data_IF_885326198781
#
_entry.id   IF_885326198781
#
_cell.length_a   1.000
_cell.length_b   1.000
_cell.length_c   1.000
_cell.angle_alpha   90.00
_cell.angle_beta   90.00
_cell.angle_gamma   90.00
#
_symmetry.space_group_name_H-M   'P 1'
#
loop_
_entity.id
_entity.type
_entity.pdbx_description
1 polymer ?
#
# COMPACT_ATOMS: atom_id res chain seq x y z
N UNK A 1 -14.33 -19.04 -20.04
CA UNK A 1 -13.37 -18.19 -20.00
C UNK A 1 -12.53 -18.13 -18.76
N UNK A 2 -11.17 -17.31 -19.11
CA UNK A 2 -9.81 -17.50 -18.54
C UNK A 2 -10.31 -16.45 -16.88
N UNK A 3 -9.96 -16.66 -16.26
CA UNK A 3 -9.61 -16.00 -15.15
C UNK A 3 -8.60 -15.39 -15.06
N UNK A 4 -8.18 -13.45 -15.38
CA UNK A 4 -7.16 -13.25 -15.00
C UNK A 4 -6.47 -13.41 -14.15
N UNK A 5 -4.72 -13.82 -13.68
CA UNK A 5 -4.44 -14.09 -13.01
C UNK A 5 -4.01 -12.31 -12.21
N UNK A 6 -3.87 -11.52 -11.17
CA UNK A 6 -2.98 -10.75 -11.11
C UNK A 6 -1.25 -10.94 -11.11
N UNK A 7 -0.66 -9.82 -11.39
CA UNK A 7 0.45 -9.93 -12.07
C UNK A 7 1.46 -9.94 -10.45
N UNK A 8 1.03 -9.31 -9.67
CA UNK A 8 1.90 -9.27 -8.63
C UNK A 8 0.67 -10.17 -7.02
N UNK A 9 0.82 -10.89 -6.27
CA UNK A 9 -0.01 -11.22 -4.85
C UNK A 9 0.75 -10.49 -4.02
N UNK A 10 -0.60 -10.01 -3.15
CA UNK A 10 -0.34 -8.92 -2.34
C UNK A 10 0.24 -9.70 -0.36
N UNK A 11 0.39 -9.91 -0.28
CA UNK A 11 0.60 -10.05 1.18
C UNK A 11 0.73 -8.64 2.35
N UNK A 12 -0.26 -9.24 3.52
CA UNK A 12 -0.55 -7.89 4.28
C UNK A 12 0.39 -8.08 5.76
N UNK A 13 1.17 -7.26 6.56
CA UNK A 13 1.20 -7.08 7.70
C UNK A 13 0.96 -6.91 8.81
N UNK A 14 0.89 -7.39 10.18
CA UNK A 14 -0.04 -7.34 10.53
C UNK A 14 0.16 -6.21 11.33
N UNK A 15 0.77 -5.00 10.88
CA UNK A 15 0.45 -3.47 11.57
C UNK A 15 -0.38 -3.37 10.19
N UNK A 16 -0.47 -3.21 9.27
CA UNK A 16 -1.55 -2.54 8.44
C UNK A 16 -3.24 -3.03 8.65
N UNK A 17 -3.32 -4.44 8.93
CA UNK A 17 -4.30 -4.55 9.95
C UNK A 17 -4.59 -3.76 10.81
N UNK A 18 -4.15 -3.64 11.77
CA UNK A 18 -4.07 -2.85 13.17
C UNK A 18 -4.32 -1.13 12.46
N UNK A 19 -3.98 -0.68 11.27
CA UNK A 19 -3.90 0.54 10.81
C UNK A 19 -5.43 0.29 10.24
N UNK A 20 -5.55 -0.35 9.37
CA UNK A 20 -7.21 -0.80 8.65
C UNK A 20 -7.82 -0.61 9.94
N UNK A 21 -8.10 -1.50 10.97
CA UNK A 21 -8.88 -1.14 11.80
C UNK A 21 -8.88 0.10 12.43
N UNK A 22 -8.53 0.44 12.74
CA UNK A 22 -8.04 2.18 13.12
C UNK A 22 -9.07 3.54 12.26
N UNK A 23 -8.89 2.85 10.88
CA UNK A 23 -9.46 3.56 9.66
C UNK A 23 -11.07 3.00 9.89
N UNK A 24 -11.79 1.95 10.18
CA UNK A 24 -12.71 1.19 9.86
C UNK A 24 -13.53 1.73 11.36
N UNK A 25 -12.76 2.20 12.85
CA UNK A 25 -13.62 2.36 13.82
C UNK A 25 -13.70 3.98 13.80
N UNK A 26 -12.79 4.74 12.99
CA UNK A 26 -13.05 6.27 12.78
C UNK A 26 -14.24 6.10 12.08
N UNK A 27 -14.70 5.47 11.13
CA UNK A 27 -15.62 5.40 10.58
C UNK A 27 -15.28 6.37 9.37
N UNK A 28 -14.46 6.52 9.15
CA UNK A 28 -13.88 7.32 6.96
C UNK A 28 -13.32 6.79 5.97
N UNK A 29 -15.09 6.42 5.73
CA UNK A 29 -15.36 5.18 4.44
C UNK A 29 -13.79 5.67 3.26
N UNK A 30 -14.31 7.38 3.18
CA UNK A 30 -13.51 7.82 2.22
C UNK A 30 -11.75 6.64 1.99
N UNK A 31 -11.17 7.09 3.54
CA UNK A 31 -9.80 6.43 3.50
C UNK A 31 -9.92 4.89 3.12
N UNK A 32 -11.01 4.42 3.38
CA UNK A 32 -11.25 2.90 3.20
C UNK A 32 -11.31 2.62 1.88
N UNK A 33 -11.67 3.71 0.86
CA UNK A 33 -12.26 3.35 -0.44
C UNK A 33 -10.62 3.66 -1.30
N UNK A 34 -10.11 4.53 -0.98
CA UNK A 34 -8.89 4.66 -1.04
C UNK A 34 -7.69 3.42 -1.10
N UNK A 35 -7.63 2.96 -0.05
CA UNK A 35 -7.23 2.16 0.43
C UNK A 35 -7.67 0.96 -0.82
N UNK A 36 -8.54 -0.09 -0.46
CA UNK A 36 -8.96 -0.54 -1.62
C UNK A 36 -8.96 -0.46 -2.64
N UNK A 37 -8.74 1.05 -3.74
CA UNK A 37 -7.96 1.16 -4.90
C UNK A 37 -7.06 0.99 -5.26
N UNK A 38 -5.94 1.55 -4.65
CA UNK A 38 -4.41 1.01 -3.61
C UNK A 38 -4.38 -0.50 -3.98
N UNK A 39 -4.96 -1.19 -3.24
CA UNK A 39 -4.99 -2.30 -3.27
C UNK A 39 -4.41 -3.48 -4.75
N UNK A 40 -5.62 -2.79 -5.29
CA UNK A 40 -6.22 -3.04 -6.68
C UNK A 40 -4.78 -2.69 -7.60
N UNK A 41 -4.80 -1.93 -7.78
CA UNK A 41 -3.49 -0.97 -8.49
C UNK A 41 -2.28 -1.94 -7.64
N UNK A 42 -2.21 -2.74 -6.87
CA UNK A 42 -0.60 -3.01 -6.88
C UNK A 42 -0.87 -4.28 -7.49
N UNK A 43 -1.99 -4.94 -7.67
CA UNK A 43 -1.71 -6.56 -8.12
C UNK A 43 -1.46 -5.99 -9.58
N UNK A 44 -1.29 -4.89 -10.43
CA UNK A 44 -0.83 -4.91 -11.56
C UNK A 44 -0.02 -3.78 -11.63
N UNK A 45 0.01 -2.60 -11.26
CA UNK A 45 1.19 -1.79 -11.23
C UNK A 45 1.68 -1.33 -10.31
N UNK A 46 2.74 -2.24 -9.29
CA UNK A 46 2.66 -1.53 -7.68
C UNK A 46 3.85 -0.11 -7.96
N UNK A 47 4.54 0.49 -8.62
CA UNK A 47 5.36 0.76 -9.10
C UNK A 47 4.93 2.28 -9.19
N UNK A 48 3.84 2.65 -10.07
CA UNK A 48 3.06 3.31 -10.33
C UNK A 48 1.43 3.73 -9.69
N UNK A 49 0.90 4.74 -10.34
CA UNK A 49 -0.89 4.40 -10.07
C UNK A 49 -0.52 5.76 -9.68
N UNK A 50 -2.32 6.07 -9.04
CA UNK A 50 -2.60 7.09 -8.66
C UNK A 50 -2.03 7.18 -7.45
N UNK A 51 -2.12 8.57 -6.24
CA UNK A 51 -1.72 8.93 -4.70
C UNK A 51 -0.27 9.26 -4.62
N UNK A 52 0.24 9.96 -6.11
CA UNK A 52 1.32 10.17 -5.96
C UNK A 52 2.42 9.17 -5.67
N UNK A 53 2.57 8.02 -6.44
CA UNK A 53 3.56 6.79 -6.16
C UNK A 53 4.72 7.35 -6.31
N UNK A 54 5.64 6.99 -4.89
CA UNK A 54 6.98 7.41 -5.32
C UNK A 54 7.76 6.33 -4.28
N UNK A 55 9.35 6.47 -4.49
CA UNK A 55 9.86 5.37 -4.28
C UNK A 55 10.00 6.23 -2.97
N UNK A 56 10.66 5.46 -2.18
CA UNK A 56 11.40 6.05 -0.32
C UNK A 56 12.62 5.78 -0.46
N UNK A 57 13.44 6.65 0.31
CA UNK A 57 14.56 6.64 1.01
C UNK A 57 14.57 6.16 1.63
N UNK A 58 16.03 5.61 1.98
CA UNK A 58 16.51 5.35 3.55
C UNK A 58 16.31 4.10 3.87
N UNK A 59 15.88 3.04 2.93
CA UNK A 59 15.58 1.98 2.83
C UNK A 59 17.03 1.15 2.46
N UNK A 60 17.91 1.51 2.28
CA UNK A 60 18.50 0.81 1.25
C UNK A 60 18.45 0.11 0.42
N UNK A 61 18.48 -1.30 -0.02
CA UNK A 61 18.45 -1.59 -1.47
C UNK A 61 16.85 -2.43 -1.28
N UNK A 62 16.18 -2.20 -0.71
CA UNK A 62 14.79 -2.35 -0.19
C UNK A 62 13.72 -1.66 -1.30
N UNK A 63 12.98 -2.25 -1.99
CA UNK A 63 11.87 -1.28 -2.68
C UNK A 63 10.67 -0.88 -2.12
N UNK A 64 10.66 0.06 -1.32
CA UNK A 64 9.66 0.12 -0.58
C UNK A 64 9.34 2.02 -1.03
N UNK A 65 8.02 1.80 -1.20
CA UNK A 65 6.90 2.70 -1.74
C UNK A 65 6.19 3.44 -0.83
N UNK A 66 5.72 4.54 -1.42
CA UNK A 66 4.50 5.19 -0.98
C UNK A 66 2.92 5.89 -1.75
N UNK A 67 1.89 5.58 -1.36
CA UNK A 67 0.63 6.36 -1.88
C UNK A 67 0.06 6.91 -1.03
N UNK A 68 -0.10 8.21 -1.44
CA UNK A 68 -0.44 9.11 -0.30
C UNK A 68 -1.92 8.86 0.21
N UNK A 69 -2.83 8.65 0.79
CA UNK A 69 -4.09 8.75 1.54
C UNK A 69 -4.79 9.71 1.58
N UNK A 70 -4.10 10.86 1.88
CA UNK A 70 -4.96 12.18 2.56
C UNK A 70 -3.62 12.46 2.96
N UNK A 71 -3.64 13.87 3.63
CA UNK A 71 -2.63 14.89 4.26
C UNK A 71 -2.04 14.17 5.40
N UNK A 72 -2.91 13.29 6.32
CA UNK A 72 -2.53 13.18 6.90
C UNK A 72 -1.91 11.27 7.24
N UNK A 73 -2.27 10.89 6.18
CA UNK A 73 -2.10 8.90 6.35
C UNK A 73 -1.18 8.90 4.97
N UNK A 74 -0.23 7.90 4.71
CA UNK A 74 0.61 7.09 3.22
C UNK A 74 0.11 5.73 4.07
N UNK A 75 0.11 5.48 2.62
CA UNK A 75 -0.28 3.44 2.10
C UNK A 75 1.80 3.23 1.68
N UNK A 76 1.84 2.59 3.05
CA UNK A 76 3.41 2.12 2.62
C UNK A 76 3.26 0.85 2.41
N UNK A 77 4.74 0.18 1.44
CA UNK A 77 4.34 -0.91 1.04
C UNK A 77 5.49 -1.43 0.13
N UNK A 78 6.14 -2.36 0.46
CA UNK A 78 7.60 -2.63 -0.34
C UNK A 78 6.88 -4.22 -0.98
N UNK A 79 7.72 -4.13 -2.60
CA UNK A 79 7.87 -4.55 -3.78
C UNK A 79 8.98 -5.25 -4.63
N UNK A 80 8.79 -6.71 -4.19
CA UNK A 80 9.89 -8.09 -4.46
C UNK A 80 9.33 -8.20 -5.71
N UNK A 81 9.79 -7.82 -6.95
CA UNK A 81 9.84 -8.06 -8.58
C UNK A 81 9.89 -9.32 -8.29
N UNK A 82 11.32 -9.98 -8.15
CA UNK A 82 11.94 -11.26 -8.97
C UNK A 82 10.64 -12.20 -7.96
N UNK A 83 9.67 -12.57 -6.73
CA UNK A 83 9.10 -12.71 -6.36
C UNK A 83 7.41 -12.44 -6.55
N UNK A 84 7.40 -11.74 -7.43
CA UNK A 84 5.96 -11.04 -8.09
C UNK A 84 5.32 -10.55 -6.66
N UNK A 85 5.96 -10.16 -5.50
CA UNK A 85 4.78 -10.14 -4.66
C UNK A 85 4.97 -8.75 -4.36
N UNK A 86 4.29 -7.86 -3.33
CA UNK A 86 3.70 -6.45 -3.06
C UNK A 86 3.61 -6.85 -1.14
N UNK A 87 4.38 -6.61 -0.18
CA UNK A 87 4.00 -6.35 0.96
C UNK A 87 3.39 -5.00 1.68
N UNK A 88 2.29 -5.36 1.95
CA UNK A 88 1.61 -3.96 2.18
C UNK A 88 1.80 -3.55 4.02
N UNK A 89 2.92 -2.70 4.20
CA UNK A 89 3.27 -2.16 5.51
C UNK A 89 2.95 -1.40 6.61
N UNK A 90 2.08 -0.51 6.09
CA UNK A 90 1.07 0.35 6.93
C UNK A 90 0.26 1.47 6.17
N UNK A 91 -0.66 2.23 6.67
CA UNK A 91 -1.57 2.33 6.16
C UNK A 91 -1.83 3.55 7.20
N UNK A 92 -1.35 3.83 7.80
CA UNK A 92 -1.75 5.45 9.08
C UNK A 92 -0.19 5.97 9.42
N UNK A 93 -0.55 7.15 9.52
CA UNK A 93 0.60 8.40 10.43
C UNK A 93 1.68 8.66 8.26
N UNK A 94 2.26 9.26 8.54
CA UNK A 94 3.20 9.33 7.84
C UNK A 94 4.58 8.43 7.63
N UNK A 95 5.43 8.06 6.81
CA UNK A 95 6.43 7.41 6.82
C UNK A 95 7.59 7.86 7.22
N UNK A 96 7.54 8.93 7.55
CA UNK A 96 8.81 9.44 8.03
C UNK A 96 8.37 10.10 9.61
N UNK A 97 7.37 9.83 9.46
CA UNK A 97 6.51 10.78 11.52
C UNK A 97 7.71 10.29 12.17
N UNK A 98 8.53 11.25 12.99
CA UNK A 98 9.23 10.44 14.13
C UNK A 98 7.96 10.88 15.34
#
# INVERSE_FOLDING_TARGET
MEEKQPAFEIIYSKEFFSDLEIHKQSGNKQILKKIDAFLDELEETPTKGTGQTEPLKGYGERNVYSKRINGKHHFIYEVFEEEKKVEVLSAFGHYNDK
#
